data_IF_181673674382
#
_entry.id   IF_181673674382
#
_cell.length_a   1.000
_cell.length_b   1.000
_cell.length_c   1.000
_cell.angle_alpha   90.00
_cell.angle_beta   90.00
_cell.angle_gamma   90.00
#
_symmetry.space_group_name_H-M   'P 1'
#
loop_
_entity.id
_entity.type
_entity.pdbx_description
1 polymer ?
#
# COMPACT_ATOMS: atom_id res chain seq x y z
N UNK A 1 2.86 -13.98 -10.18
CA UNK A 1 2.47 -13.25 -9.00
C UNK A 1 3.07 -12.63 -8.07
N UNK A 2 3.04 -11.57 -7.95
CA UNK A 2 3.76 -10.87 -6.74
C UNK A 2 3.51 -10.77 -5.52
N UNK A 3 2.21 -11.13 -5.11
CA UNK A 3 1.98 -11.33 -3.59
C UNK A 3 0.88 -12.38 -3.66
N UNK A 4 1.38 -13.23 -2.79
CA UNK A 4 0.26 -14.55 -2.17
C UNK A 4 0.35 -15.01 -1.06
N UNK A 5 -0.71 -14.71 -0.34
CA UNK A 5 -1.50 -14.98 0.51
C UNK A 5 -2.27 -16.26 0.78
N UNK A 6 -1.76 -17.06 1.74
CA UNK A 6 -2.37 -18.54 2.08
C UNK A 6 -2.63 -19.20 2.94
N UNK A 7 -4.16 -19.03 3.37
CA UNK A 7 -4.26 -19.62 4.54
C UNK A 7 -4.21 -18.69 6.14
N UNK A 8 -4.16 -17.67 5.44
CA UNK A 8 -3.57 -16.53 6.81
C UNK A 8 -4.45 -16.51 8.26
N UNK A 9 -3.56 -16.92 9.40
CA UNK A 9 -4.85 -16.55 10.35
C UNK A 9 -3.64 -15.04 11.73
N UNK A 10 -4.75 -14.80 11.74
CA UNK A 10 -3.76 -13.36 13.12
C UNK A 10 -5.10 -13.47 14.45
N UNK A 11 -4.29 -13.82 15.22
CA UNK A 11 -5.10 -13.35 16.71
C UNK A 11 -4.58 -12.38 17.04
N UNK A 12 -5.09 -11.91 18.37
CA UNK A 12 -5.04 -10.79 19.24
C UNK A 12 -5.32 -11.25 20.09
N UNK A 13 -4.73 -10.95 21.46
CA UNK A 13 -5.12 -11.14 23.08
C UNK A 13 -6.04 -9.84 23.48
N UNK A 14 -7.27 -10.05 24.18
CA UNK A 14 -8.20 -9.28 23.82
C UNK A 14 -8.56 -9.70 25.60
N UNK A 15 -8.28 -9.14 26.48
CA UNK A 15 -8.25 -9.71 28.53
C UNK A 15 -8.10 -11.57 28.25
N UNK A 16 -9.36 -12.21 28.51
CA UNK A 16 -9.21 -13.69 28.89
C UNK A 16 -9.50 -14.24 27.42
N UNK A 17 -9.73 -13.17 26.65
CA UNK A 17 -10.16 -14.18 25.64
C UNK A 17 -9.12 -14.03 24.00
N UNK A 18 -9.73 -14.37 22.97
CA UNK A 18 -8.88 -14.48 22.24
C UNK A 18 -9.86 -13.51 20.84
N UNK A 19 -9.06 -12.49 20.21
CA UNK A 19 -10.38 -11.88 19.23
C UNK A 19 -8.94 -12.49 18.06
N UNK A 20 -9.77 -12.75 16.88
CA UNK A 20 -9.15 -13.48 15.45
C UNK A 20 -9.26 -12.24 14.87
N UNK A 21 -8.30 -11.82 14.15
CA UNK A 21 -8.50 -10.45 13.47
C UNK A 21 -8.09 -10.80 11.65
N UNK A 22 -7.71 -12.39 11.19
CA UNK A 22 -7.63 -12.24 10.25
C UNK A 22 -8.01 -14.03 10.35
N UNK A 23 -8.76 -14.46 9.56
CA UNK A 23 -8.89 -15.73 9.64
C UNK A 23 -9.56 -16.87 8.52
N UNK A 24 -8.69 -17.34 7.86
CA UNK A 24 -8.36 -18.29 7.17
C UNK A 24 -8.27 -17.40 5.18
N UNK A 25 -7.77 -16.06 5.33
CA UNK A 25 -7.64 -15.60 4.13
C UNK A 25 -6.43 -16.03 3.29
N UNK A 26 -7.11 -16.32 1.97
CA UNK A 26 -6.12 -16.65 0.93
C UNK A 26 -6.45 -15.72 -0.19
N UNK A 27 -5.75 -14.84 -0.42
CA UNK A 27 -5.49 -13.48 -1.70
C UNK A 27 -4.43 -13.54 -2.09
N UNK A 28 -4.34 -13.85 -3.85
CA UNK A 28 -3.76 -13.42 -4.61
C UNK A 28 -3.45 -12.04 -5.71
N UNK A 29 -2.55 -11.99 -5.78
CA UNK A 29 -2.59 -10.66 -6.85
C UNK A 29 -1.17 -10.58 -7.19
N UNK A 30 -1.33 -10.55 -9.26
CA UNK A 30 -0.49 -10.62 -10.23
C UNK A 30 -0.21 -8.95 -10.28
N UNK A 31 1.74 -9.26 -10.97
CA UNK A 31 1.56 -8.14 -11.55
C UNK A 31 0.72 -6.84 -12.14
N UNK A 32 1.12 -5.83 -12.01
CA UNK A 32 -0.56 -4.95 -12.68
C UNK A 32 -1.72 -5.25 -12.49
N UNK A 33 -2.38 -5.48 -11.49
CA UNK A 33 -3.30 -5.81 -11.08
C UNK A 33 -3.73 -4.87 -9.83
N UNK A 34 -4.99 -4.59 -9.22
CA UNK A 34 -5.48 -3.62 -8.23
C UNK A 34 -6.61 -4.49 -7.89
N UNK A 35 -6.27 -4.86 -6.60
CA UNK A 35 -7.38 -5.72 -5.77
C UNK A 35 -7.78 -4.48 -4.03
N UNK A 36 -9.21 -4.40 -4.54
CA UNK A 36 -9.76 -3.57 -3.31
C UNK A 36 -10.27 -4.66 -2.85
N UNK A 37 -9.75 -4.02 -1.31
CA UNK A 37 -10.54 -5.31 -0.05
C UNK A 37 -11.37 -4.15 0.76
N UNK A 38 -12.38 -4.30 0.61
CA UNK A 38 -13.59 -3.09 1.56
C UNK A 38 -14.19 -3.73 2.54
N UNK A 39 -14.75 -3.32 3.48
CA UNK A 39 -15.53 -3.92 4.36
C UNK A 39 -15.23 -2.51 5.83
N UNK A 40 -16.03 -3.11 6.87
CA UNK A 40 -16.67 -2.06 7.90
C UNK A 40 -15.07 -1.88 8.58
N UNK A 41 -15.05 -1.19 9.50
CA UNK A 41 -13.74 -0.61 10.44
C UNK A 41 -13.86 -2.60 10.86
N UNK A 42 -12.91 -2.38 11.62
CA UNK A 42 -12.83 -3.58 12.34
C UNK A 42 -12.67 -4.82 11.86
N UNK A 43 -13.13 -5.19 10.55
CA UNK A 43 -13.30 -6.23 9.78
C UNK A 43 -11.92 -6.84 9.72
N UNK A 44 -10.49 -6.57 9.71
CA UNK A 44 -8.79 -7.29 10.15
C UNK A 44 -8.34 -6.42 8.70
N UNK A 45 -8.70 -5.44 7.74
CA UNK A 45 -8.03 -5.10 6.35
C UNK A 45 -6.72 -4.39 7.31
N UNK A 46 -6.46 -3.76 8.33
CA UNK A 46 -4.93 -3.42 8.75
C UNK A 46 -4.05 -4.34 9.25
N UNK A 47 -5.13 -5.22 9.49
CA UNK A 47 -4.15 -6.50 9.84
C UNK A 47 -3.30 -7.30 9.15
N UNK A 48 -4.50 -7.40 8.02
CA UNK A 48 -4.05 -8.05 6.77
C UNK A 48 -3.11 -7.20 5.73
N UNK A 49 -2.81 -6.14 5.83
CA UNK A 49 -1.96 -4.99 5.44
C UNK A 49 -0.65 -5.22 6.26
N UNK A 50 -1.07 -5.14 7.81
CA UNK A 50 0.40 -5.42 7.99
C UNK A 50 0.66 -6.67 8.17
N UNK A 51 0.32 -7.98 7.77
CA UNK A 51 0.71 -9.16 7.04
C UNK A 51 1.69 -9.23 5.58
N UNK A 52 0.77 -8.44 5.10
CA UNK A 52 1.40 -8.10 3.52
C UNK A 52 2.71 -7.46 3.52
N UNK A 53 2.95 -6.57 4.41
CA UNK A 53 3.71 -5.48 4.94
C UNK A 53 4.84 -6.58 5.65
N UNK A 54 4.73 -7.36 5.97
CA UNK A 54 5.79 -7.93 6.98
C UNK A 54 5.56 -7.30 7.99
N UNK A 55 5.31 -6.37 8.26
CA UNK A 55 5.27 -5.99 10.07
C UNK A 55 4.54 -6.84 10.75
N UNK A 56 4.25 -7.34 10.45
CA UNK A 56 3.02 -8.91 11.37
C UNK A 56 3.18 -10.01 11.00
N UNK A 57 3.76 -10.83 11.45
CA UNK A 57 4.22 -12.33 11.39
C UNK A 57 2.75 -12.77 12.02
N UNK A 58 2.34 -13.78 10.81
CA UNK A 58 0.79 -14.44 11.15
C UNK A 58 1.38 -15.92 12.04
N UNK A 59 -0.24 -16.00 12.45
CA UNK A 59 0.11 -17.18 13.55
C UNK A 59 0.43 -18.58 12.67
N UNK A 60 -0.34 -18.34 11.66
CA UNK A 60 -0.71 -19.83 10.47
C UNK A 60 -0.57 -18.90 9.14
N UNK A 61 -0.62 -19.66 8.52
CA UNK A 61 -0.26 -19.39 6.57
C UNK A 61 0.94 -19.16 6.54
N UNK A 62 0.53 -18.85 4.80
CA UNK A 62 2.22 -18.35 4.00
C UNK A 62 1.95 -17.07 3.33
N UNK A 63 3.22 -16.06 3.60
CA UNK A 63 3.08 -15.08 3.01
C UNK A 63 4.40 -14.96 1.80
N UNK A 64 4.09 -14.80 0.37
CA UNK A 64 4.95 -14.77 -0.60
C UNK A 64 5.03 -13.24 -1.58
N UNK A 65 6.50 -12.63 -1.37
CA UNK A 65 6.27 -11.12 -1.82
C UNK A 65 7.20 -11.19 -2.93
N UNK A 66 7.10 -11.00 -4.77
CA UNK A 66 8.18 -11.07 -5.52
C UNK A 66 9.07 -12.53 -5.52
N UNK A 67 7.92 -13.52 -5.03
CA UNK A 67 8.59 -15.02 -5.35
C UNK A 67 9.21 -15.39 -4.31
N UNK A 68 9.73 -14.43 -3.10
CA UNK A 68 10.32 -14.85 -1.90
C UNK A 68 9.51 -15.82 -0.90
N UNK A 69 9.30 -16.58 -0.15
CA UNK A 69 8.30 -17.08 1.21
C UNK A 69 9.02 -16.49 2.10
N UNK A 70 8.12 -15.26 3.28
CA UNK A 70 8.69 -15.17 4.20
C UNK A 70 9.03 -15.75 5.44
N UNK A 71 8.06 -17.21 5.38
CA UNK A 71 8.07 -17.65 6.85
C UNK A 71 9.47 -18.58 7.16
N UNK A 72 10.41 -18.79 6.42
CA UNK A 72 11.67 -18.48 6.95
C UNK A 72 12.95 -17.67 7.16
N UNK A 73 12.36 -16.67 6.90
CA UNK A 73 12.93 -15.51 7.08
C UNK A 73 13.31 -14.50 8.94
N UNK A 74 14.20 -14.13 8.94
CA UNK A 74 14.43 -13.53 9.84
C UNK A 74 14.28 -11.94 10.36
N UNK A 75 13.66 -11.76 11.23
CA UNK A 75 13.24 -10.32 11.66
C UNK A 75 13.80 -9.78 10.36
N UNK A 76 15.25 -9.23 10.59
CA UNK A 76 16.29 -8.72 8.98
C UNK A 76 16.37 -8.90 7.81
N UNK A 77 15.70 -9.83 7.79
CA UNK A 77 15.45 -10.58 6.27
C UNK A 77 13.93 -10.20 6.09
N UNK A 78 13.22 -10.00 6.76
CA UNK A 78 11.82 -9.30 6.31
C UNK A 78 11.76 -7.45 6.29
N UNK A 79 12.85 -7.54 7.04
CA UNK A 79 12.86 -6.06 7.19
C UNK A 79 13.36 -5.16 5.75
N UNK A 80 14.75 -6.24 5.58
CA UNK A 80 15.40 -6.05 4.08
C UNK A 80 14.43 -6.38 2.81
N UNK A 81 13.68 -7.55 2.74
CA UNK A 81 12.65 -8.13 2.09
C UNK A 81 11.59 -6.73 1.30
N UNK A 82 11.15 -6.44 3.17
CA UNK A 82 9.85 -4.90 3.03
C UNK A 82 10.57 -3.89 1.95
N UNK A 83 11.90 -3.64 2.42
CA UNK A 83 12.60 -2.37 1.86
C UNK A 83 13.09 -2.34 0.47
N UNK A 84 12.89 -3.69 -0.37
CA UNK A 84 13.24 -4.03 -1.98
C UNK A 84 12.14 -4.18 -2.02
N UNK A 85 10.79 -4.72 -1.85
CA UNK A 85 10.05 -5.36 -2.35
C UNK A 85 8.15 -4.38 -2.11
N UNK A 86 8.28 -3.78 -0.96
CA UNK A 86 6.89 -3.09 -1.04
C UNK A 86 6.87 -1.84 -1.01
N UNK A 87 6.05 -1.39 -1.57
CA UNK A 87 5.60 0.14 -1.01
C UNK A 87 4.22 -0.01 -0.44
N UNK A 88 4.49 1.45 0.67
CA UNK A 88 3.43 1.29 1.38
C UNK A 88 2.84 3.01 1.23
N UNK A 89 1.43 3.28 1.41
CA UNK A 89 0.64 4.45 0.99
C UNK A 89 0.38 4.25 2.33
N UNK A 90 0.25 5.18 3.12
CA UNK A 90 -0.09 5.47 4.28
C UNK A 90 -1.52 6.04 3.92
N UNK A 91 -2.95 6.41 4.70
CA UNK A 91 -4.28 6.89 4.90
C UNK A 91 -3.55 8.60 5.01
N UNK A 92 -2.47 8.53 6.48
CA UNK A 92 -2.12 10.20 6.19
C UNK A 92 -0.75 10.21 5.55
N UNK A 93 -0.31 10.87 4.92
CA UNK A 93 0.78 10.79 4.26
C UNK A 93 2.01 10.87 5.06
N UNK A 94 1.90 11.00 6.05
CA UNK A 94 3.08 11.43 7.10
C UNK A 94 4.64 12.06 6.38
N UNK A 95 4.19 13.24 5.92
CA UNK A 95 5.54 13.80 5.34
C UNK A 95 6.38 14.86 6.49
N UNK A 96 7.68 14.66 6.26
CA UNK A 96 8.17 15.00 6.83
C UNK A 96 8.06 16.80 6.92
N UNK A 97 8.02 17.41 7.49
CA UNK A 97 7.68 19.30 7.43
C UNK A 97 8.72 19.98 6.96
N UNK A 98 9.28 19.07 7.39
CA UNK A 98 10.55 20.54 6.83
C UNK A 98 11.56 19.80 5.26
N UNK A 99 11.46 18.44 5.39
CA UNK A 99 11.55 18.56 3.54
C UNK A 99 10.57 19.14 2.25
N UNK A 100 11.17 18.98 1.43
CA UNK A 100 10.55 19.08 0.19
C UNK A 100 9.93 18.17 -0.76
N UNK A 101 8.99 18.34 -1.49
CA UNK A 101 8.23 17.06 -1.94
C UNK A 101 9.47 16.22 -3.13
N UNK A 102 10.75 16.63 -3.42
CA UNK A 102 11.42 15.74 -3.93
C UNK A 102 12.48 14.75 -3.02
N UNK A 103 12.67 15.80 -1.83
CA UNK A 103 13.43 15.39 -0.55
C UNK A 103 12.88 14.56 -0.03
N UNK A 104 11.46 14.19 0.10
CA UNK A 104 10.76 13.12 0.51
C UNK A 104 11.02 11.57 0.02
N UNK A 105 11.22 11.48 -1.37
CA UNK A 105 11.65 10.62 -1.58
C UNK A 105 13.11 10.13 -1.90
N UNK A 106 13.86 11.45 -1.90
CA UNK A 106 15.33 11.37 -1.85
C UNK A 106 15.63 10.73 -0.23
N UNK A 107 14.85 10.90 0.63
CA UNK A 107 15.13 10.35 1.69
C UNK A 107 14.67 8.83 1.83
N UNK A 108 13.55 8.66 1.18
CA UNK A 108 13.36 7.05 0.92
C UNK A 108 14.32 6.15 0.22
N UNK A 109 15.31 6.87 -0.89
CA UNK A 109 16.33 6.19 -1.55
C UNK A 109 17.66 6.16 -0.68
N UNK A 110 17.94 7.06 0.19
CA UNK A 110 19.13 7.44 1.52
C UNK A 110 18.61 6.18 2.52
N UNK A 111 17.38 5.88 3.03
CA UNK A 111 17.58 4.61 3.65
C UNK A 111 17.54 3.44 3.31
N UNK A 112 17.38 2.90 1.96
CA UNK A 112 18.06 2.18 1.24
C UNK A 112 19.84 2.05 0.46
N UNK A 113 20.51 2.90 0.89
CA UNK A 113 22.00 3.27 0.91
C UNK A 113 22.02 3.47 -0.15
N UNK A 114 20.81 4.47 -1.02
CA UNK A 114 20.99 4.85 -2.40
C UNK A 114 21.98 6.02 -2.52
N UNK A 115 22.88 6.72 -3.47
CA UNK A 115 23.10 8.29 -3.56
C UNK A 115 22.13 8.78 -3.63
N UNK A 116 21.97 9.64 -3.63
CA UNK A 116 20.75 10.96 -3.16
C UNK A 116 20.81 11.47 -4.37
N UNK A 117 22.02 12.00 -4.91
CA UNK A 117 22.97 12.99 -5.68
C UNK A 117 22.27 12.02 -7.14
N UNK A 118 22.78 10.66 -7.33
CA UNK A 118 22.13 9.91 -8.65
C UNK A 118 20.58 10.12 -8.41
N UNK A 119 19.46 9.90 -7.52
CA UNK A 119 18.35 9.64 -7.63
C UNK A 119 17.29 10.66 -7.81
N UNK A 120 17.82 12.16 -8.03
CA UNK A 120 17.29 13.41 -7.99
C UNK A 120 16.34 13.22 -9.02
N UNK A 121 17.18 12.46 -10.06
CA UNK A 121 16.53 12.64 -12.02
C UNK A 121 14.94 11.84 -11.42
N UNK A 122 15.43 10.85 -10.86
CA UNK A 122 13.89 9.87 -10.88
C UNK A 122 13.38 9.98 -9.91
N UNK A 123 13.61 10.70 -8.80
CA UNK A 123 12.61 11.40 -8.45
C UNK A 123 11.80 12.34 -8.58
N UNK A 124 12.43 13.17 -9.44
CA UNK A 124 11.41 13.94 -9.84
C UNK A 124 10.34 13.98 -11.21
N UNK A 125 11.25 12.78 -11.53
CA UNK A 125 10.31 12.13 -12.95
C UNK A 125 8.77 11.57 -12.48
N UNK A 126 8.96 10.80 -10.87
CA UNK A 126 8.22 10.02 -10.32
C UNK A 126 7.31 10.82 -9.51
N UNK A 127 7.45 12.50 -9.25
CA UNK A 127 6.64 13.46 -9.27
C UNK A 127 5.83 14.22 -10.21
N UNK A 128 6.63 13.83 -11.07
CA UNK A 128 5.89 14.42 -12.45
C UNK A 128 4.64 12.77 -12.89
N UNK A 129 4.79 11.77 -12.87
CA UNK A 129 4.51 11.00 -13.46
C UNK A 129 3.20 10.79 -12.19
N UNK A 130 3.02 11.70 -11.05
CA UNK A 130 2.19 11.21 -9.94
C UNK A 130 0.89 12.67 -10.12
N UNK A 131 1.30 13.81 -11.66
CA UNK A 131 0.80 14.92 -11.57
C UNK A 131 1.14 15.85 -10.74
N UNK A 132 2.50 16.46 -10.36
CA UNK A 132 3.54 17.23 -9.51
C UNK A 132 4.67 18.25 -9.92
N UNK A 133 4.69 17.91 -11.48
CA UNK A 133 5.28 18.61 -12.01
C UNK A 133 5.58 20.05 -11.84
N UNK A 134 6.50 20.67 -11.67
CA UNK A 134 6.76 22.01 -10.98
C UNK A 134 6.60 22.42 -9.42
N UNK A 135 6.02 20.87 -8.77
CA UNK A 135 6.11 21.13 -7.24
C UNK A 135 6.99 20.45 -6.65
N UNK A 136 8.45 20.30 -7.32
CA UNK A 136 9.25 19.54 -6.55
C UNK A 136 10.13 20.06 -5.42
N UNK A 137 9.64 21.35 -5.55
CA UNK A 137 10.14 22.06 -4.24
C UNK A 137 9.41 22.21 -3.05
N UNK A 138 8.37 22.67 -3.09
CA UNK A 138 6.79 22.77 -2.45
C UNK A 138 7.08 21.49 -1.32
N UNK A 139 7.46 22.30 0.13
CA UNK A 139 7.26 21.47 1.14
C UNK A 139 5.78 21.42 2.00
N UNK A 140 5.29 20.39 2.65
CA UNK A 140 4.10 19.69 3.09
C UNK A 140 2.63 20.89 2.99
N UNK A 141 3.02 21.73 4.13
CA UNK A 141 2.52 22.99 4.19
C UNK A 141 1.52 23.93 3.21
N UNK A 142 2.80 23.70 1.94
CA UNK A 142 2.32 24.34 0.81
C UNK A 142 2.05 23.49 -0.73
N UNK A 143 1.48 22.65 -0.18
CA UNK A 143 0.47 21.24 -0.92
C UNK A 143 -0.56 20.91 -0.53
N UNK A 144 -2.15 20.85 -0.88
CA UNK A 144 -3.13 20.55 -0.97
C UNK A 144 -3.13 18.91 -0.56
N UNK A 145 -4.23 18.69 0.75
CA UNK A 145 -4.58 17.14 0.55
C UNK A 145 -4.32 16.10 -0.42
N UNK A 146 -4.81 16.50 -1.82
CA UNK A 146 -4.76 15.15 -2.54
C UNK A 146 -3.08 15.39 -2.71
N UNK A 147 -2.36 16.60 -3.58
CA UNK A 147 -0.85 16.42 -3.75
C UNK A 147 -0.07 15.92 -2.53
N UNK A 148 -0.69 15.87 -1.20
CA UNK A 148 0.53 15.21 -0.04
C UNK A 148 0.35 13.64 -0.14
N UNK A 149 -0.80 12.96 -0.75
CA UNK A 149 -1.08 12.06 -0.91
C UNK A 149 -0.58 11.35 -2.39
N UNK A 150 -0.67 12.19 -3.40
CA UNK A 150 0.13 11.96 -4.35
C UNK A 150 2.21 12.15 -4.46
N UNK A 151 2.58 12.83 -3.43
CA UNK A 151 3.81 12.88 -2.78
C UNK A 151 4.05 11.29 -2.18
N UNK A 152 3.13 10.98 -1.32
CA UNK A 152 3.07 10.00 -0.38
C UNK A 152 2.90 8.43 -1.20
N UNK A 153 2.19 8.48 -2.32
CA UNK A 153 2.53 7.78 -3.54
C UNK A 153 3.75 7.23 -4.29
N UNK A 154 4.24 8.44 -4.36
CA UNK A 154 5.22 8.59 -5.58
C UNK A 154 6.54 8.32 -4.36
N UNK A 155 6.74 8.38 -3.40
CA UNK A 155 7.55 7.65 -2.47
C UNK A 155 7.68 6.53 -2.03
N UNK A 156 6.35 5.70 -1.95
CA UNK A 156 6.09 4.21 -1.91
C UNK A 156 6.85 3.42 -2.64
N UNK A 157 6.65 4.42 -4.21
CA UNK A 157 7.10 3.92 -5.49
C UNK A 157 8.50 3.81 -6.20
N UNK A 158 9.03 4.92 -5.20
CA UNK A 158 10.82 5.22 -5.46
C UNK A 158 11.82 3.87 -5.22
N UNK A 159 11.16 3.13 -4.82
CA UNK A 159 11.99 1.52 -4.55
C UNK A 159 11.91 0.84 -5.87
N UNK A 160 10.99 1.06 -6.80
CA UNK A 160 10.02 0.26 -7.52
C UNK A 160 9.97 -1.46 -6.92
N UNK A 161 8.79 -1.36 -6.00
CA UNK A 161 8.73 -1.96 -5.53
C UNK A 161 7.64 -3.45 -6.41
N UNK A 162 7.61 -4.39 -6.33
CA UNK A 162 7.15 -5.50 -6.95
C UNK A 162 5.15 -5.56 -6.44
N UNK A 163 5.34 -4.73 -4.76
CA UNK A 163 3.73 -4.91 -4.22
C UNK A 163 3.79 -3.63 -3.58
N UNK A 164 3.00 -3.26 -4.12
CA UNK A 164 2.28 -1.66 -3.30
C UNK A 164 0.79 -1.89 -2.62
N UNK A 165 0.95 -1.60 -1.24
CA UNK A 165 -0.01 -2.09 -0.12
C UNK A 165 -0.45 -0.26 0.02
N UNK A 166 -1.72 -0.06 0.06
CA UNK A 166 -2.46 1.14 0.40
C UNK A 166 -3.44 1.09 1.12
N UNK A 167 -3.27 1.97 2.26
CA UNK A 167 -4.28 1.97 3.42
C UNK A 167 -5.27 2.98 2.81
N UNK A 168 -6.61 3.36 3.40
CA UNK A 168 -7.46 4.61 3.11
C UNK A 168 -6.99 5.42 2.37
N UNK A 169 -6.53 5.37 0.55
CA UNK A 169 -6.11 6.54 0.04
C UNK A 169 -6.58 7.63 0.41
N UNK A 170 -8.22 7.35 0.30
CA UNK A 170 -8.98 8.84 0.33
C UNK A 170 -9.57 9.33 1.22
N UNK A 171 -9.48 8.67 2.34
CA UNK A 171 -10.59 9.57 3.80
C UNK A 171 -10.26 10.49 4.54
N UNK A 172 -9.42 10.91 3.50
CA UNK A 172 -9.01 12.77 4.13
C UNK A 172 -9.43 13.67 3.16
N UNK A 173 -10.21 13.12 1.61
CA UNK A 173 -10.11 13.89 0.85
C UNK A 173 -11.44 13.85 -0.09
N UNK A 174 -12.47 15.17 -0.39
CA UNK A 174 -13.02 14.84 -1.22
C UNK A 174 -14.00 14.21 -1.84
N UNK A 175 -14.83 13.91 -2.46
CA UNK A 175 -15.27 12.99 -3.85
C UNK A 175 -14.24 13.33 -5.29
N UNK A 176 -14.40 14.39 -5.59
CA UNK A 176 -13.45 14.19 -6.75
C UNK A 176 -12.27 13.78 -6.90
N UNK A 177 -11.42 14.33 -5.52
CA UNK A 177 -10.04 14.33 -5.23
C UNK A 177 -9.52 12.78 -4.96
N UNK A 178 -10.76 11.98 -3.99
CA UNK A 178 -10.79 10.51 -4.34
C UNK A 178 -10.66 9.99 -5.72
N UNK A 179 -11.47 9.66 -6.10
CA UNK A 179 -11.96 9.19 -7.50
C UNK A 179 -10.17 9.62 -7.70
N UNK A 180 -9.79 11.16 -8.38
CA UNK A 180 -8.45 10.92 -8.75
C UNK A 180 -7.66 10.32 -8.19
N UNK A 181 -6.93 10.20 -7.50
CA UNK A 181 -6.33 8.87 -6.70
C UNK A 181 -6.51 7.86 -6.65
N UNK A 182 -7.88 7.41 -6.74
CA UNK A 182 -7.89 5.95 -7.13
C UNK A 182 -7.28 5.84 -8.46
N UNK A 183 -8.15 6.49 -9.62
CA UNK A 183 -7.71 6.54 -11.05
C UNK A 183 -5.98 6.56 -11.16
N UNK A 184 -5.62 7.36 -10.54
CA UNK A 184 -4.25 7.62 -10.38
C UNK A 184 -3.36 5.99 -10.14
N UNK A 185 -4.05 5.56 -9.02
CA UNK A 185 -3.53 4.41 -8.53
C UNK A 185 -3.53 3.08 -9.57
N UNK A 186 -4.38 3.12 -9.77
CA UNK A 186 -4.78 2.14 -11.02
C UNK A 186 -4.04 1.83 -12.10
N UNK A 187 -3.48 3.50 -12.90
CA UNK A 187 -2.44 3.61 -13.84
C UNK A 187 -1.31 3.40 -13.44
N UNK A 188 -0.52 3.72 -12.24
CA UNK A 188 0.56 3.45 -11.71
C UNK A 188 0.71 1.67 -11.89
N UNK A 189 -0.33 1.06 -10.88
CA UNK A 189 -0.66 -0.30 -11.01
C UNK A 189 0.12 -0.81 -12.48
N UNK A 190 -1.05 -0.47 -13.49
CA UNK A 190 -0.18 -0.89 -14.87
C UNK A 190 0.55 -0.89 -15.80
N UNK A 191 1.52 0.70 -15.31
CA UNK A 191 2.00 1.42 -15.81
C UNK A 191 3.19 0.45 -14.88
N UNK A 192 3.73 0.23 -13.87
CA UNK A 192 4.62 0.35 -13.52
C UNK A 192 4.98 -1.41 -12.84
N UNK A 193 3.81 -2.31 -13.50
CA UNK A 193 4.10 -3.78 -13.45
C UNK A 193 3.64 -4.19 -11.76
N UNK A 194 3.30 -3.15 -11.10
CA UNK A 194 2.79 -3.90 -9.64
C UNK A 194 1.86 -4.07 -9.18
N UNK A 195 1.68 -5.34 -8.21
CA UNK A 195 0.62 -5.71 -7.47
C UNK A 195 0.42 -5.19 -6.80
N UNK A 196 -1.07 -4.41 -6.35
CA UNK A 196 -1.78 -3.36 -5.71
C UNK A 196 -3.00 -4.14 -4.75
N UNK A 197 -2.34 -3.62 -3.32
CA UNK A 197 -3.87 -4.02 -2.61
C UNK A 197 -4.39 -2.62 -1.88
N UNK A 198 -5.51 -1.92 -2.47
CA UNK A 198 -6.15 -1.34 -1.86
C UNK A 198 -6.84 -1.46 -0.77
N UNK A 199 -6.86 -1.45 0.61
CA UNK A 199 -7.83 -1.29 1.60
C UNK A 199 -8.84 0.23 1.67
N UNK A 200 -9.88 0.02 1.86
CA UNK A 200 -10.70 0.96 2.00
C UNK A 200 -11.88 0.44 2.68
N UNK A 201 -13.07 1.61 2.98
CA UNK A 201 -14.32 1.44 3.68
C UNK A 201 -15.33 2.05 2.60
N UNK A 202 -14.44 3.15 2.05
CA UNK A 202 -15.28 3.83 0.81
C UNK A 202 -15.66 2.64 -0.43
N UNK A 203 -17.12 2.69 -0.91
CA UNK A 203 -17.35 1.80 -2.05
C UNK A 203 -17.46 2.52 -3.29
N UNK A 204 -17.39 4.02 -3.07
CA UNK A 204 -16.56 4.80 -4.56
C UNK A 204 -15.70 4.43 -5.28
N UNK A 205 -15.68 4.45 -6.55
CA UNK A 205 -14.69 4.41 -7.34
C UNK A 205 -13.95 3.32 -7.60
N UNK A 206 -14.62 2.29 -6.74
CA UNK A 206 -14.16 0.67 -7.42
C UNK A 206 -14.00 0.19 -8.89
N UNK A 207 -14.68 0.95 -9.26
CA UNK A 207 -14.86 0.33 -11.02
C UNK A 207 -13.37 1.07 -11.46
N UNK A 208 -12.51 1.20 -10.75
CA UNK A 208 -11.19 1.28 -11.05
C UNK A 208 -10.04 -0.04 -10.58
N UNK A 209 -10.58 -0.48 -9.60
CA UNK A 209 -10.26 -2.14 -9.77
C UNK A 209 -10.39 -2.86 -10.42
N UNK A 210 -9.32 -3.87 -10.20
CA UNK A 210 -9.39 -5.39 -11.28
C UNK A 210 -10.42 -6.18 -11.34
N UNK A 211 -10.35 -6.00 -9.88
CA UNK A 211 -10.73 -7.00 -8.32
C UNK A 211 -11.60 -6.07 -7.15
N UNK A 212 -12.50 -6.95 -6.72
CA UNK A 212 -13.24 -6.25 -5.27
C UNK A 212 -12.99 -7.74 -4.63
N UNK A 213 -13.06 -7.68 -3.35
CA UNK A 213 -12.78 -8.45 -2.51
C UNK A 213 -13.59 -7.65 -1.43
N UNK A 214 -14.50 -8.71 -0.39
CA UNK A 214 -14.68 -8.02 1.14
C UNK A 214 -14.66 -8.50 1.86
N UNK A 215 -14.23 -7.82 2.80
CA UNK A 215 -13.40 -8.17 4.53
C UNK A 215 -14.16 -8.18 5.34
N UNK A 216 -15.30 -8.95 6.16
CA UNK A 216 -15.87 -9.53 7.17
C UNK A 216 -15.55 -10.29 8.17
N UNK A 217 -15.02 -10.01 9.54
CA UNK A 217 -15.28 -10.87 10.71
C UNK A 217 -13.95 -11.44 10.58
N UNK A 218 -12.72 -11.10 9.78
CA UNK A 218 -11.77 -11.37 9.57
C UNK A 218 -11.74 -12.57 8.15
N UNK A 219 -12.54 -12.51 7.22
CA UNK A 219 -12.24 -13.65 6.09
C UNK A 219 -13.09 -12.86 5.01
N UNK A 220 -11.96 -13.31 4.00
CA UNK A 220 -12.28 -12.73 3.04
C UNK A 220 -13.78 -13.41 1.64
N UNK A 221 -14.87 -12.50 1.38
CA UNK A 221 -15.37 -13.60 0.34
C UNK A 221 -15.88 -12.15 -0.88
N UNK A 222 -15.74 -12.90 -2.01
CA UNK A 222 -16.49 -12.40 -3.00
C UNK A 222 -17.41 -10.92 -3.10
N UNK A 223 -16.78 -10.08 -2.96
CA UNK A 223 -18.14 -8.88 -3.29
C UNK A 223 -19.02 -9.32 -4.35
N UNK A 224 -20.51 -9.56 -3.74
CA UNK A 224 -21.50 -10.17 -4.29
C UNK A 224 -22.21 -8.88 -4.95
N UNK A 225 -21.80 -8.30 -6.20
CA UNK A 225 -22.64 -7.79 -7.31
C UNK A 225 -24.29 -7.56 -6.82
N UNK A 226 -24.81 -6.85 -5.82
CA UNK A 226 -25.95 -6.21 -6.12
C UNK A 226 -26.18 -5.43 -7.03
N UNK A 227 -26.97 -6.00 -8.21
CA UNK A 227 -27.12 -5.02 -9.25
C UNK A 227 -28.73 -4.67 -8.86
#
# INVERSE_FOLDING_TARGET
MSLVLTDLRVTYPDGDRVLTAVDEVTLQVDAGQLVAVVGPSGSGKSSLLAVAATLLRPDSGRVVIGGVDTGGLSAAGRARLRLAEVGIVFQQPNLLASLTAVEQILAAHHMRGRSVRQQRRAAAELLAAVGLDGKQHRRPHQLSGGERQRVNIARALSGRPSVLLVDEPTAALDHDRGRQIVELLAEITRQHQVATVMVTHDTEHLEHADEVVEMRDGRLSALSSHR
#
